data_IF_594657059190
#
_entry.id   IF_594657059190
#
_cell.length_a   1.000
_cell.length_b   1.000
_cell.length_c   1.000
_cell.angle_alpha   90.00
_cell.angle_beta   90.00
_cell.angle_gamma   90.00
#
_symmetry.space_group_name_H-M   'P 1'
#
loop_
_entity.id
_entity.type
_entity.pdbx_description
1 polymer ?
#
# COMPACT_ATOMS: atom_id res chain seq x y z
N UNK A 1 -5.71 11.48 -11.45
CA UNK A 1 -6.51 11.92 -12.80
C UNK A 1 -8.25 12.06 -12.21
N UNK A 2 -8.40 13.50 -13.07
CA UNK A 2 -9.62 13.62 -13.27
C UNK A 2 -10.84 12.87 -14.22
N UNK A 3 -11.45 12.16 -14.15
CA UNK A 3 -12.41 11.06 -15.26
C UNK A 3 -13.36 11.94 -15.72
N UNK A 4 -13.72 12.62 -16.80
CA UNK A 4 -14.61 13.81 -17.92
C UNK A 4 -15.22 12.64 -18.55
N UNK A 5 -15.98 11.74 -19.19
CA UNK A 5 -16.41 11.16 -20.45
C UNK A 5 -15.26 10.38 -20.54
N UNK A 6 -14.58 10.72 -21.99
CA UNK A 6 -13.59 10.02 -22.39
C UNK A 6 -12.15 10.60 -21.51
N UNK A 7 -12.38 11.82 -21.34
CA UNK A 7 -10.83 12.51 -21.31
C UNK A 7 -10.72 12.17 -19.57
N UNK A 8 -9.18 12.42 -19.76
CA UNK A 8 -7.88 12.26 -18.22
C UNK A 8 -7.54 13.07 -18.19
N UNK A 9 -7.63 14.10 -17.06
CA UNK A 9 -6.96 15.03 -16.51
C UNK A 9 -5.98 14.63 -15.18
N UNK A 10 -4.62 14.44 -15.36
CA UNK A 10 -3.85 14.71 -14.38
C UNK A 10 -3.95 16.10 -13.25
N UNK A 11 -4.49 15.43 -12.07
CA UNK A 11 -4.81 16.23 -11.34
C UNK A 11 -3.58 16.77 -10.09
N UNK A 12 -2.91 15.08 -10.23
CA UNK A 12 -1.26 15.34 -9.04
C UNK A 12 -0.29 14.02 -9.61
N UNK A 13 1.05 13.97 -9.05
CA UNK A 13 1.58 13.27 -9.16
C UNK A 13 2.39 13.21 -7.54
N UNK A 14 2.86 11.95 -6.83
CA UNK A 14 2.97 11.77 -5.53
C UNK A 14 4.24 10.90 -5.83
N UNK A 15 5.10 10.83 -4.79
CA UNK A 15 6.00 10.32 -4.65
C UNK A 15 5.67 9.15 -3.74
N UNK A 16 5.76 7.77 -4.16
CA UNK A 16 5.44 7.01 -3.18
C UNK A 16 6.37 6.21 -2.36
N UNK A 17 8.26 6.99 -2.26
CA UNK A 17 9.15 6.71 -1.07
C UNK A 17 9.72 8.15 -0.91
N UNK A 18 10.26 8.20 0.51
CA UNK A 18 10.96 9.39 1.21
C UNK A 18 11.34 9.84 0.04
N UNK A 19 11.78 11.35 0.23
CA UNK A 19 12.54 12.20 -0.82
C UNK A 19 14.25 11.95 -0.23
N UNK A 20 14.36 11.78 0.51
CA UNK A 20 16.17 11.28 0.84
C UNK A 20 16.29 9.74 0.94
N UNK A 21 15.23 9.05 0.03
CA UNK A 21 15.71 7.68 -0.29
C UNK A 21 16.67 7.71 -1.44
N UNK A 22 17.77 6.95 -1.43
CA UNK A 22 18.92 6.88 -2.56
C UNK A 22 18.71 5.46 -3.41
N UNK A 23 17.64 4.48 -3.14
CA UNK A 23 17.73 3.12 -3.40
C UNK A 23 16.88 3.36 -5.34
N UNK A 24 17.25 2.17 -5.13
CA UNK A 24 16.18 2.24 -6.53
C UNK A 24 14.61 1.21 -5.88
N UNK A 25 13.45 1.83 -6.24
CA UNK A 25 11.92 1.32 -5.84
C UNK A 25 11.49 1.42 -6.97
N UNK A 26 10.34 0.42 -6.99
CA UNK A 26 8.80 0.48 -8.04
C UNK A 26 7.81 0.02 -7.33
N UNK A 27 7.16 0.85 -7.59
CA UNK A 27 5.78 0.40 -7.26
C UNK A 27 5.35 -1.22 -8.05
N UNK A 28 4.30 -1.46 -7.23
CA UNK A 28 3.69 -3.09 -7.19
C UNK A 28 2.43 -2.99 -7.13
N UNK A 29 1.61 -2.74 -6.09
CA UNK A 29 -0.02 -2.93 -5.82
C UNK A 29 -0.24 -1.40 -5.64
N UNK A 30 -1.41 -1.23 -5.64
CA UNK A 30 -2.13 0.23 -5.22
C UNK A 30 -3.68 -0.11 -4.97
N UNK A 31 -3.89 0.17 -3.91
CA UNK A 31 -5.93 -0.22 -3.46
C UNK A 31 -6.42 0.69 -2.54
N UNK A 32 -7.43 1.29 -2.62
CA UNK A 32 -8.12 2.42 -1.73
C UNK A 32 -8.91 1.68 -0.82
N UNK A 33 -8.45 2.16 0.55
CA UNK A 33 -9.76 1.52 1.83
C UNK A 33 -11.10 1.61 1.09
N UNK A 34 -11.62 0.41 1.87
CA UNK A 34 -13.21 0.66 1.82
C UNK A 34 -14.05 1.70 1.95
N UNK A 35 -13.33 2.46 2.87
CA UNK A 35 -14.29 3.80 2.81
C UNK A 35 -14.19 5.08 2.27
N UNK A 36 -13.12 4.91 1.10
CA UNK A 36 -12.94 6.05 0.42
C UNK A 36 -11.91 6.50 0.59
N UNK A 37 -11.43 7.06 1.85
CA UNK A 37 -10.44 8.15 2.27
C UNK A 37 -9.24 7.08 2.05
N UNK A 38 -8.76 6.36 1.90
CA UNK A 38 -7.38 6.47 2.40
C UNK A 38 -6.81 5.36 1.15
N UNK A 39 -6.08 5.41 0.52
CA UNK A 39 -5.06 4.93 -0.19
C UNK A 39 -3.51 3.98 0.23
N UNK A 40 -3.36 2.97 -0.59
CA UNK A 40 -2.27 1.82 -0.08
C UNK A 40 -1.11 2.05 -1.16
N UNK A 41 0.16 1.90 -1.29
CA UNK A 41 0.85 1.55 -2.80
C UNK A 41 1.84 0.26 -1.84
N UNK A 42 2.58 -0.37 -2.52
CA UNK A 42 3.39 -1.20 -2.02
C UNK A 42 4.92 -0.54 -3.09
N UNK A 43 5.92 -0.85 -2.27
CA UNK A 43 7.12 -0.46 -2.98
C UNK A 43 8.08 -1.20 -2.86
N UNK A 44 8.97 -1.94 -3.99
CA UNK A 44 9.68 -2.83 -4.20
C UNK A 44 11.21 -2.40 -4.29
N UNK A 45 12.05 -2.79 -3.19
CA UNK A 45 13.33 -2.13 -3.30
C UNK A 45 13.50 -0.92 -2.00
N UNK A 46 12.41 -0.56 -1.70
CA UNK A 46 11.74 0.38 -0.35
C UNK A 46 11.35 -0.07 0.61
N UNK A 47 10.80 -1.54 0.05
CA UNK A 47 10.58 -3.17 0.72
C UNK A 47 9.44 -2.12 2.07
N UNK A 48 8.33 -1.20 1.40
CA UNK A 48 6.92 -0.42 2.51
C UNK A 48 5.95 -0.41 1.82
N UNK A 49 4.62 -0.64 2.95
CA UNK A 49 3.51 -0.21 2.29
C UNK A 49 3.43 1.42 2.25
N UNK A 50 3.40 2.17 1.46
CA UNK A 50 3.08 3.70 1.88
C UNK A 50 1.38 3.73 2.26
N UNK A 51 1.17 4.76 3.22
CA UNK A 51 -0.68 5.14 3.25
C UNK A 51 -0.22 6.71 2.98
N UNK A 52 -1.48 6.87 2.14
CA UNK A 52 -2.02 8.17 1.77
C UNK A 52 -3.41 8.32 2.07
N UNK A 53 -3.59 9.99 2.38
CA UNK A 53 -5.08 10.57 2.67
C UNK A 53 -5.45 11.06 1.35
N UNK A 54 -6.67 10.75 1.03
CA UNK A 54 -7.16 10.75 -0.54
C UNK A 54 -7.76 12.35 0.11
N UNK A 55 -7.72 13.38 -0.79
CA UNK A 55 -8.07 14.93 -0.30
C UNK A 55 -9.25 15.37 -1.12
N UNK A 56 -10.27 16.14 -0.30
CA UNK A 56 -10.99 16.35 -1.32
C UNK A 56 -10.91 16.98 -2.68
N UNK A 57 -10.29 17.68 -2.67
CA UNK A 57 -9.74 17.76 -4.64
C UNK A 57 -9.18 16.63 -5.09
N UNK A 58 -8.99 15.61 -4.75
CA UNK A 58 -8.25 14.46 -5.28
C UNK A 58 -7.26 14.67 -5.41
N UNK A 59 -6.24 15.30 -4.73
CA UNK A 59 -5.00 15.14 -4.03
C UNK A 59 -4.45 14.20 -3.27
N UNK A 60 -3.15 13.62 -2.86
CA UNK A 60 -2.40 12.89 -2.05
C UNK A 60 -1.98 13.36 -0.84
N UNK A 61 -2.57 13.34 0.10
CA UNK A 61 -0.69 13.13 1.52
C UNK A 61 -0.66 12.01 2.06
N UNK A 62 0.87 12.11 1.56
CA UNK A 62 1.20 11.45 2.41
C UNK A 62 1.41 11.16 3.91
N UNK A 63 0.90 9.69 4.66
CA UNK A 63 0.63 9.59 6.17
C UNK A 63 1.81 8.67 6.49
N UNK A 64 2.57 8.29 6.12
CA UNK A 64 3.95 7.56 6.33
C UNK A 64 3.97 6.25 5.36
N UNK A 65 5.51 5.53 5.94
CA UNK A 65 5.95 4.65 5.37
C UNK A 65 6.23 3.25 6.54
N UNK A 66 5.21 1.82 5.91
CA UNK A 66 5.12 1.09 6.98
C UNK A 66 5.75 0.02 6.20
N UNK A 67 7.35 -0.57 6.45
CA UNK A 67 8.17 -2.07 6.99
C UNK A 67 7.35 -2.93 6.61
N UNK A 68 7.55 -3.44 5.55
CA UNK A 68 6.62 -5.30 4.94
C UNK A 68 7.42 -5.98 6.23
N UNK A 69 8.45 -5.89 6.27
CA UNK A 69 9.05 -6.80 6.97
C UNK A 69 9.41 -7.70 6.36
N UNK A 70 9.82 -8.00 5.21
CA UNK A 70 10.19 -8.61 4.03
C UNK A 70 10.69 -7.89 3.15
N UNK A 71 10.76 -8.68 1.89
CA UNK A 71 11.57 -7.76 0.53
C UNK A 71 10.32 -8.74 -0.50
N UNK A 72 10.51 -7.32 -1.28
CA UNK A 72 9.93 -7.24 -2.37
C UNK A 72 8.07 -7.28 -2.19
N UNK A 73 7.36 -6.48 -1.58
CA UNK A 73 6.08 -6.64 -1.63
C UNK A 73 5.29 -6.55 -2.92
N UNK A 74 5.11 -7.38 -3.60
CA UNK A 74 5.02 -7.98 -4.81
C UNK A 74 3.17 -7.43 -5.18
N UNK A 75 2.16 -7.93 -3.94
CA UNK A 75 1.01 -7.54 -4.09
C UNK A 75 0.53 -7.43 -2.48
N UNK A 76 -0.64 -7.35 -2.30
CA UNK A 76 -1.20 -6.43 -0.77
C UNK A 76 -2.86 -6.81 -0.94
N UNK A 77 -3.35 -7.19 -0.14
CA UNK A 77 -5.03 -6.89 -0.08
C UNK A 77 -5.35 -6.23 1.27
N UNK A 78 -6.58 -5.47 0.99
CA UNK A 78 -7.13 -5.09 1.99
C UNK A 78 -8.59 -5.89 2.15
N UNK A 79 -8.70 -6.49 3.65
CA UNK A 79 -10.03 -7.54 3.95
C UNK A 79 -11.23 -6.38 3.28
N UNK A 80 -12.31 -7.07 3.65
CA UNK A 80 -13.12 -6.82 2.82
C UNK A 80 -14.21 -5.41 4.07
N UNK A 81 -13.53 -5.52 5.17
CA UNK A 81 -14.10 -5.21 6.65
C UNK A 81 -13.32 -3.60 6.90
N UNK A 82 -12.22 -3.44 6.10
CA UNK A 82 -11.16 -2.99 6.16
C UNK A 82 -9.91 -2.49 7.03
N UNK A 83 -10.09 -3.34 7.76
CA UNK A 83 -9.61 -3.77 9.67
C UNK A 83 -8.30 -3.92 9.17
N UNK A 84 -7.99 -4.97 8.29
CA UNK A 84 -6.58 -5.63 8.05
C UNK A 84 -5.90 -5.66 6.43
N UNK A 85 -5.06 -5.29 6.20
CA UNK A 85 -4.19 -5.12 4.82
C UNK A 85 -3.00 -6.30 5.22
N UNK A 86 -3.34 -7.34 3.98
CA UNK A 86 -2.23 -8.59 3.59
C UNK A 86 -1.11 -8.56 2.87
N UNK A 87 0.16 -8.22 3.03
CA UNK A 87 1.01 -8.08 2.41
C UNK A 87 1.83 -9.07 2.00
N UNK A 88 2.19 -9.58 0.45
CA UNK A 88 2.69 -10.47 0.15
C UNK A 88 4.45 -10.04 -0.14
N UNK A 89 5.21 -10.65 0.38
CA UNK A 89 6.93 -10.37 0.00
C UNK A 89 7.66 -11.73 -1.15
N UNK A 90 7.43 -11.32 -2.15
CA UNK A 90 7.96 -12.67 -2.79
C UNK A 90 8.89 -13.13 -2.59
N UNK A 91 10.06 -12.16 -2.45
CA UNK A 91 11.65 -12.47 -2.12
C UNK A 91 11.86 -12.98 -0.73
N UNK A 92 11.50 -12.36 0.45
CA UNK A 92 11.49 -13.30 1.70
C UNK A 92 10.42 -14.77 1.66
N UNK A 93 9.55 -14.86 0.76
CA UNK A 93 8.55 -15.70 0.92
C UNK A 93 7.90 -15.88 2.52
N UNK A 94 6.89 -14.37 2.29
CA UNK A 94 6.25 -14.41 3.46
C UNK A 94 5.24 -13.53 3.19
N UNK A 95 4.20 -13.46 3.76
CA UNK A 95 3.15 -12.85 4.63
C UNK A 95 3.12 -12.25 5.75
N UNK A 96 2.58 -10.77 5.88
CA UNK A 96 2.71 -10.18 6.74
C UNK A 96 1.27 -9.11 6.88
N UNK A 97 0.65 -8.90 8.36
CA UNK A 97 -0.52 -8.75 8.49
C UNK A 97 -0.60 -7.48 9.04
N UNK A 98 -1.26 -6.42 8.76
CA UNK A 98 -1.43 -4.85 9.66
C UNK A 98 -2.46 -5.03 9.80
N UNK A 99 -2.82 -3.98 11.11
CA UNK A 99 -4.15 -3.48 11.28
C UNK A 99 -4.38 -2.43 11.10
N UNK A 100 -5.12 -2.00 10.30
CA UNK A 100 -5.69 -0.67 10.00
C UNK A 100 -6.43 0.36 11.26
N UNK A 101 -5.65 1.81 10.92
CA UNK A 101 -6.40 2.17 12.02
C UNK A 101 -7.39 2.81 11.05
N UNK A 102 -8.75 2.91 10.61
CA UNK A 102 -9.74 3.20 9.91
C UNK A 102 -10.24 4.70 10.10
N UNK A 103 -9.66 5.60 11.40
CA UNK A 103 -9.71 6.73 11.53
C UNK A 103 -8.65 7.50 10.63
N UNK A 104 -7.34 7.10 11.32
CA UNK A 104 -6.11 7.96 10.37
C UNK A 104 -5.72 7.13 9.72
N UNK A 105 -5.80 6.07 9.04
CA UNK A 105 -4.89 5.11 7.49
C UNK A 105 -3.76 4.76 7.99
N UNK A 106 -3.42 5.25 9.43
CA UNK A 106 -2.15 4.41 9.51
C UNK A 106 -1.77 2.68 9.79
N UNK A 107 -0.64 2.06 9.87
CA UNK A 107 -0.89 0.67 9.98
C UNK A 107 0.18 0.12 10.86
N UNK A 108 -0.52 -0.90 11.36
CA UNK A 108 0.11 -1.74 12.40
C UNK A 108 0.68 -2.76 12.34
N UNK A 109 1.92 -3.28 12.21
CA UNK A 109 1.76 -5.29 12.10
C UNK A 109 1.48 -5.56 13.59
N UNK A 110 0.62 -6.65 13.05
CA UNK A 110 0.09 -7.77 13.55
C UNK A 110 0.82 -9.33 13.87
N UNK A 111 1.46 -9.33 14.73
CA UNK A 111 2.50 -10.78 14.83
C UNK A 111 3.54 -10.94 14.02
N UNK A 112 4.00 -12.26 13.95
CA UNK A 112 5.32 -12.70 13.20
C UNK A 112 4.80 -12.48 11.52
N UNK A 113 5.69 -12.30 10.69
CA UNK A 113 5.97 -12.65 9.40
C UNK A 113 5.47 -13.94 9.15
N UNK A 114 4.53 -14.67 8.75
CA UNK A 114 4.05 -15.92 8.11
C UNK A 114 4.92 -16.68 6.98
N UNK A 115 5.30 -17.87 6.48
CA UNK A 115 6.22 -18.54 5.77
C UNK A 115 5.52 -18.93 4.86
N UNK A 116 5.53 -18.29 3.68
CA UNK A 116 4.90 -19.10 2.26
C UNK A 116 5.71 -18.44 0.99
N UNK A 117 5.61 -20.30 0.10
CA UNK A 117 6.71 -20.02 -0.69
C UNK A 117 6.03 -18.63 -1.83
N UNK A 118 6.94 -17.89 -1.85
CA UNK A 118 7.03 -17.14 -2.81
C UNK A 118 5.99 -16.12 -3.68
N UNK A 119 5.17 -15.68 -2.31
CA UNK A 119 3.84 -15.33 -3.12
C UNK A 119 3.84 -13.79 -3.70
N UNK A 120 2.97 -13.71 -4.96
CA UNK A 120 2.68 -12.65 -5.77
C UNK A 120 1.42 -12.28 -6.42
N UNK A 121 0.38 -12.98 -4.94
CA UNK A 121 -1.26 -12.34 -5.24
C UNK A 121 -2.04 -12.63 -3.79
N UNK A 122 -2.50 -11.82 -2.98
CA UNK A 122 -3.18 -11.78 -2.44
C UNK A 122 -5.02 -11.39 -2.80
N UNK A 123 -6.01 -12.33 -2.59
CA UNK A 123 -7.00 -12.25 -2.57
C UNK A 123 -7.82 -12.75 -1.42
N UNK A 124 -9.02 -11.93 -0.86
CA UNK A 124 -10.34 -11.97 0.17
C UNK A 124 -11.18 -12.84 -0.97
N UNK A 125 -12.25 -13.67 -0.44
CA UNK A 125 -12.87 -14.68 -1.23
C UNK A 125 -14.18 -13.75 -0.18
#
# INVERSE_FOLDING_TARGET
YAIEGDNFTLLSETSTVPADFAGTSSCAAIKIHPNGRFLYVSNRGHDTIVACEILADGGLRTLGWYPTMGRTPRDFAIDPTGRYLIVANQDSHSLVCFEINGEHGTLTTIGEPFEIGSPVCVLFA
#
